data_IF_075146632205
#
_entry.id   IF_075146632205
#
_cell.length_a   1.000
_cell.length_b   1.000
_cell.length_c   1.000
_cell.angle_alpha   90.00
_cell.angle_beta   90.00
_cell.angle_gamma   90.00
#
_symmetry.space_group_name_H-M   'P 1'
#
loop_
_entity.id
_entity.type
_entity.pdbx_description
1 polymer ?
#
# COMPACT_ATOMS: atom_id res chain seq x y z
N UNK A 1 -9.54 -30.63 -18.49
CA UNK A 1 -10.39 -30.17 -17.17
C UNK A 1 -8.86 -29.02 -17.11
N UNK A 2 -9.20 -28.08 -17.46
CA UNK A 2 -7.71 -26.53 -17.15
C UNK A 2 -8.46 -26.45 -15.71
N UNK A 3 -7.81 -26.75 -14.56
CA UNK A 3 -8.08 -25.67 -12.94
C UNK A 3 -7.59 -24.32 -13.25
N UNK A 4 -8.25 -23.42 -13.67
CA UNK A 4 -7.91 -21.69 -13.50
C UNK A 4 -7.95 -21.38 -12.38
N UNK A 5 -6.37 -21.30 -11.54
CA UNK A 5 -6.13 -21.65 -10.47
C UNK A 5 -6.68 -19.59 -10.35
N UNK A 6 -7.93 -19.64 -9.88
CA UNK A 6 -7.98 -17.83 -9.68
C UNK A 6 -6.93 -17.70 -8.73
N UNK A 7 -5.89 -16.55 -8.96
CA UNK A 7 -5.11 -15.87 -8.13
C UNK A 7 -5.53 -15.55 -6.54
N UNK A 8 -5.16 -16.56 -5.89
CA UNK A 8 -5.98 -15.70 -4.71
C UNK A 8 -6.17 -14.18 -4.64
N UNK A 9 -7.19 -13.46 -4.07
CA UNK A 9 -7.03 -12.19 -3.40
C UNK A 9 -5.90 -11.67 -2.50
N UNK A 10 -5.59 -12.38 -1.15
CA UNK A 10 -4.65 -12.45 -0.74
C UNK A 10 -3.00 -12.36 -1.25
N UNK A 11 -3.00 -13.11 -2.36
CA UNK A 11 -1.48 -12.64 -3.54
C UNK A 11 -1.67 -10.82 -3.87
N UNK A 12 -2.38 -10.43 -4.28
CA UNK A 12 -2.37 -9.18 -4.77
C UNK A 12 -2.55 -8.16 -3.58
N UNK A 13 -2.94 -8.59 -2.28
CA UNK A 13 -2.54 -7.52 -1.45
C UNK A 13 -1.82 -7.79 -0.73
N UNK A 14 -1.01 -9.04 -0.47
CA UNK A 14 0.07 -9.02 -0.51
C UNK A 14 1.61 -7.97 -1.22
N UNK A 15 1.11 -8.67 -2.84
CA UNK A 15 2.10 -7.63 -3.61
C UNK A 15 1.26 -5.95 -2.78
N UNK A 16 0.68 -5.51 -2.92
CA UNK A 16 0.31 -4.16 -2.80
C UNK A 16 1.51 -3.80 -0.99
N UNK A 17 0.55 -4.76 -0.36
CA UNK A 17 1.56 -4.60 1.42
C UNK A 17 2.94 -4.51 0.80
N UNK A 18 3.59 -5.18 0.23
CA UNK A 18 5.05 -5.15 0.19
C UNK A 18 5.53 -3.76 -0.29
N UNK A 19 4.92 -3.09 -1.34
CA UNK A 19 5.06 -2.48 -1.96
C UNK A 19 5.13 -0.57 -0.93
N UNK A 20 3.92 -0.82 -0.38
CA UNK A 20 3.50 -0.03 0.70
C UNK A 20 4.50 0.31 1.83
N UNK A 21 4.77 -1.03 2.30
CA UNK A 21 5.75 -1.47 3.42
C UNK A 21 7.41 -0.50 2.77
N UNK A 22 7.63 -1.00 1.20
CA UNK A 22 8.85 -0.67 1.34
C UNK A 22 8.76 1.00 0.76
N UNK A 23 7.77 1.75 0.51
CA UNK A 23 7.41 3.26 0.91
C UNK A 23 7.71 3.71 2.09
N UNK A 24 7.27 2.89 3.34
CA UNK A 24 7.54 3.50 4.29
C UNK A 24 6.07 3.36 5.34
N UNK A 25 5.01 2.82 4.55
CA UNK A 25 3.88 2.78 5.10
C UNK A 25 3.76 1.70 6.33
N UNK A 26 3.30 1.68 7.63
CA UNK A 26 2.76 0.70 8.63
C UNK A 26 1.53 -0.38 7.59
N UNK A 27 1.70 -1.33 7.12
CA UNK A 27 0.27 -2.49 6.63
C UNK A 27 0.02 -3.49 7.56
N UNK A 28 -0.76 -3.76 7.89
CA UNK A 28 -1.63 -4.98 8.35
C UNK A 28 -2.33 -5.67 7.82
N UNK A 29 -2.14 -6.60 7.39
CA UNK A 29 -3.05 -7.81 6.68
C UNK A 29 -4.26 -8.28 7.95
N UNK A 30 -5.49 -8.55 6.82
CA UNK A 30 -6.97 -8.69 7.48
C UNK A 30 -7.09 -9.74 6.78
N UNK A 31 -6.73 -11.41 5.71
CA UNK A 31 -6.84 -11.94 5.46
C UNK A 31 -8.24 -12.73 5.90
N UNK A 32 -8.20 -13.04 7.15
CA UNK A 32 -9.26 -13.13 8.17
C UNK A 32 -10.64 -13.15 7.28
N UNK A 33 -10.79 -11.69 7.33
CA UNK A 33 -11.88 -11.10 6.62
C UNK A 33 -12.89 -11.18 5.56
N UNK A 34 -13.60 -11.05 4.82
CA UNK A 34 -14.69 -11.31 3.80
C UNK A 34 -15.66 -10.21 3.12
N UNK A 35 -14.57 -9.29 2.57
CA UNK A 35 -13.88 -9.81 1.40
C UNK A 35 -11.71 -9.30 2.58
N UNK A 36 -11.18 -10.13 2.12
CA UNK A 36 -9.89 -9.88 2.43
C UNK A 36 -9.62 -8.19 2.23
N UNK A 37 -8.81 -7.78 2.89
CA UNK A 37 -8.21 -6.53 2.85
C UNK A 37 -6.80 -6.31 3.58
N UNK A 38 -6.12 -5.16 3.39
CA UNK A 38 -5.09 -4.47 4.25
C UNK A 38 -5.32 -3.23 4.63
N UNK A 39 -4.69 -3.32 6.06
CA UNK A 39 -4.89 -1.83 6.52
C UNK A 39 -3.56 -1.13 6.61
N UNK A 40 -3.69 0.39 6.05
CA UNK A 40 -2.44 1.27 5.72
C UNK A 40 -2.30 2.11 6.82
N UNK A 41 -2.15 2.70 7.35
CA UNK A 41 -1.30 3.54 8.71
C UNK A 41 -0.48 3.70 9.20
N UNK A 42 0.28 5.03 9.41
CA UNK A 42 1.42 5.99 9.87
C UNK A 42 1.18 6.30 11.49
N UNK A 43 2.59 6.03 11.72
CA UNK A 43 2.59 6.08 13.38
C UNK A 43 1.97 7.95 13.95
N UNK A 44 2.84 8.41 12.91
CA UNK A 44 1.85 10.03 13.11
C UNK A 44 -0.07 9.82 13.04
N UNK A 45 -0.43 8.73 12.68
CA UNK A 45 -2.20 8.93 12.37
C UNK A 45 -2.44 7.79 13.65
N UNK A 46 -3.07 8.49 14.85
CA UNK A 46 -3.32 7.30 16.00
C UNK A 46 -4.14 6.47 15.57
N UNK A 47 -5.19 6.71 15.11
CA UNK A 47 -6.26 5.99 14.85
C UNK A 47 -6.69 5.90 12.97
N UNK A 48 -6.14 6.71 12.42
CA UNK A 48 -6.61 7.20 11.27
C UNK A 48 -5.60 5.96 10.38
N UNK A 49 -6.60 5.45 9.04
CA UNK A 49 -5.91 4.69 8.29
C UNK A 49 -7.10 4.42 6.95
N UNK A 50 -6.08 3.93 6.10
CA UNK A 50 -6.59 3.35 5.19
C UNK A 50 -7.22 1.86 4.24
N UNK A 51 -8.06 1.35 4.44
CA UNK A 51 -8.74 -0.10 4.45
C UNK A 51 -8.62 -0.37 3.07
N UNK A 52 -7.87 -1.21 2.54
CA UNK A 52 -8.09 -1.32 0.72
C UNK A 52 -8.26 -3.00 0.75
N UNK A 53 -9.16 -3.28 -0.46
CA UNK A 53 -9.88 -4.84 -0.17
C UNK A 53 -9.38 -4.74 -2.12
N UNK A 54 -9.22 -6.26 -2.45
CA UNK A 54 -9.39 -6.12 -4.01
C UNK A 54 -10.85 -6.72 -4.90
N UNK A 55 -11.23 -6.70 -5.61
CA UNK A 55 -12.37 -7.24 -6.50
C UNK A 55 -11.92 -7.72 -7.93
N UNK A 56 -12.50 -8.78 -7.97
CA UNK A 56 -11.85 -9.25 -9.81
C UNK A 56 -12.66 -8.72 -10.44
N UNK A 57 -12.17 -8.11 -11.66
CA UNK A 57 -12.87 -7.66 -12.85
C UNK A 57 -13.23 -8.83 -13.36
N UNK A 58 -14.79 -8.56 -14.22
CA UNK A 58 -14.99 -9.06 -15.17
C UNK A 58 -14.06 -9.54 -16.43
N UNK A 59 -13.28 -8.77 -17.42
CA UNK A 59 -12.44 -8.78 -18.63
C UNK A 59 -11.20 -10.06 -17.67
N UNK A 60 -11.17 -11.19 -18.21
CA UNK A 60 -10.25 -12.24 -18.23
C UNK A 60 -9.78 -12.48 -16.98
N UNK A 61 -8.78 -13.88 -16.69
CA UNK A 61 -8.40 -14.50 -15.59
C UNK A 61 -7.47 -13.70 -15.29
N UNK A 62 -7.16 -13.43 -14.26
CA UNK A 62 -6.27 -12.16 -13.43
C UNK A 62 -6.32 -10.52 -13.46
N UNK A 63 -7.41 -10.12 -13.77
CA UNK A 63 -7.62 -9.05 -14.18
C UNK A 63 -8.39 -8.60 -12.74
N UNK A 64 -7.64 -7.44 -11.71
CA UNK A 64 -8.28 -7.20 -10.32
C UNK A 64 -8.12 -5.59 -10.05
N UNK A 65 -9.51 -5.25 -9.58
CA UNK A 65 -9.25 -3.54 -9.03
C UNK A 65 -9.26 -3.62 -7.47
N UNK A 66 -7.97 -2.35 -6.75
CA UNK A 66 -8.72 -2.36 -5.73
C UNK A 66 -8.85 -0.99 -5.30
N UNK A 67 -10.09 -1.45 -4.32
CA UNK A 67 -11.12 -0.09 -3.60
C UNK A 67 -10.45 0.26 -2.48
N UNK A 68 -10.96 1.54 -2.14
CA UNK A 68 -11.22 1.92 -0.10
C UNK A 68 -12.27 1.23 0.46
N UNK A 69 -12.15 0.37 1.03
CA UNK A 69 -13.18 -0.41 1.66
C UNK A 69 -13.60 0.70 2.19
N UNK A 70 -13.93 2.02 2.95
CA UNK A 70 -14.69 2.74 3.53
C UNK A 70 -15.37 3.29 2.80
N UNK A 71 -14.75 3.56 1.54
CA UNK A 71 -15.39 4.72 0.66
C UNK A 71 -16.13 4.22 -0.61
N UNK A 72 -15.86 3.01 -1.07
CA UNK A 72 -15.83 2.36 -2.45
C UNK A 72 -15.13 2.46 -3.54
N UNK A 73 -13.87 3.89 -2.77
CA UNK A 73 -13.11 4.71 -4.21
C UNK A 73 -12.62 3.79 -4.83
N UNK A 74 -12.43 3.71 -6.17
CA UNK A 74 -11.59 2.76 -7.32
C UNK A 74 -10.24 3.73 -6.92
N UNK A 75 -9.08 2.88 -6.73
CA UNK A 75 -7.72 3.41 -6.80
C UNK A 75 -6.82 2.57 -7.60
N UNK A 76 -6.87 2.16 -8.59
CA UNK A 76 -6.51 0.88 -9.70
C UNK A 76 -6.79 -0.20 -9.80
N UNK A 77 -6.08 -0.58 -11.13
CA UNK A 77 -6.35 -2.19 -11.44
C UNK A 77 -4.79 -2.31 -11.56
N UNK A 78 -4.85 -3.74 -11.45
CA UNK A 78 -3.24 -4.94 -11.30
C UNK A 78 -1.90 -4.18 -11.99
N UNK A 79 -2.65 -3.91 -13.69
CA UNK A 79 -1.68 -2.90 -14.36
C UNK A 79 -1.01 -1.88 -13.78
N UNK A 80 -1.92 -1.09 -12.77
CA UNK A 80 -1.88 0.21 -12.70
C UNK A 80 -1.05 0.35 -11.18
N UNK A 81 -0.38 -0.53 -10.78
CA UNK A 81 -0.04 -0.46 -9.21
C UNK A 81 1.39 0.63 -9.02
N UNK A 82 1.85 1.92 -9.81
CA UNK A 82 2.24 3.07 -9.39
C UNK A 82 1.16 3.77 -9.10
N UNK A 83 -0.06 3.88 -10.11
CA UNK A 83 -1.08 4.88 -9.48
C UNK A 83 -1.85 4.34 -8.08
N UNK A 84 -2.08 3.39 -8.03
CA UNK A 84 -2.45 2.51 -6.34
C UNK A 84 -1.63 3.25 -5.51
N UNK A 85 -0.62 2.95 -5.46
CA UNK A 85 0.48 3.65 -4.54
C UNK A 85 0.12 4.93 -4.44
N UNK A 86 0.41 5.70 -5.12
CA UNK A 86 0.03 7.53 -5.33
C UNK A 86 -1.09 7.68 -5.36
N UNK A 87 -2.77 6.71 -4.98
CA UNK A 87 -3.48 7.29 -4.56
C UNK A 87 -4.11 7.01 -3.27
N UNK A 88 -2.75 5.95 -2.74
CA UNK A 88 -3.09 5.70 -1.03
C UNK A 88 -2.29 7.58 -0.93
N UNK A 89 -0.96 7.50 -1.22
CA UNK A 89 -0.33 8.65 -0.45
C UNK A 89 -1.22 9.78 -0.77
N UNK A 90 -1.67 10.18 -1.64
CA UNK A 90 -2.54 11.55 -2.08
C UNK A 90 -3.71 11.28 -0.68
N UNK A 91 -4.48 10.01 -0.45
CA UNK A 91 -5.29 10.13 0.83
C UNK A 91 -4.58 10.40 2.28
N UNK A 92 -3.51 9.47 2.58
CA UNK A 92 -2.97 9.56 3.80
C UNK A 92 -1.87 10.87 4.03
N UNK A 93 -1.01 10.99 2.94
CA UNK A 93 0.65 11.71 2.98
C UNK A 93 -0.19 13.35 3.54
N UNK A 94 -1.48 13.84 2.83
CA UNK A 94 -1.49 15.13 3.85
C UNK A 94 -1.82 15.04 5.07
N UNK A 95 -2.33 14.15 5.93
CA UNK A 95 -2.66 14.06 7.20
C UNK A 95 -1.25 13.63 7.85
N UNK A 96 -0.60 12.90 7.38
CA UNK A 96 0.83 13.01 7.85
C UNK A 96 1.90 14.18 7.75
N UNK A 97 1.91 15.02 6.78
CA UNK A 97 1.84 16.15 6.32
C UNK A 97 1.75 17.11 7.71
N UNK A 98 0.24 17.39 7.89
CA UNK A 98 -0.09 18.27 9.01
C UNK A 98 -0.16 17.55 10.21
N UNK A 99 0.41 16.35 10.52
CA UNK A 99 1.03 16.06 11.72
C UNK A 99 2.24 16.33 12.45
N UNK A 100 2.84 16.73 11.20
CA UNK A 100 4.53 17.09 10.95
C UNK A 100 5.63 16.12 10.98
N UNK A 101 5.10 15.17 10.42
CA UNK A 101 5.55 13.79 9.97
C UNK A 101 6.01 13.86 8.53
N UNK A 102 7.34 13.25 8.44
CA UNK A 102 8.36 13.11 6.60
C UNK A 102 7.20 12.60 5.91
N UNK A 103 6.72 12.64 4.84
CA UNK A 103 5.27 11.78 4.17
C UNK A 103 6.04 10.32 3.28
N UNK A 104 5.89 9.09 3.72
CA UNK A 104 6.05 8.05 2.95
C UNK A 104 6.15 8.29 1.67
N UNK A 105 7.11 7.92 0.73
CA UNK A 105 7.75 8.25 -0.22
C UNK A 105 7.89 6.99 -1.08
N UNK A 106 7.36 6.72 -2.79
CA UNK A 106 8.10 5.85 -3.18
C UNK A 106 9.71 5.68 -3.63
N UNK A 107 10.35 6.62 -3.58
CA UNK A 107 11.92 6.84 -3.24
C UNK A 107 12.26 6.24 -2.29
N UNK A 108 13.35 5.34 -2.94
CA UNK A 108 14.50 4.87 -1.99
C UNK A 108 14.88 5.64 -0.78
N UNK A 109 14.17 5.49 0.66
CA UNK A 109 15.39 5.93 1.46
C UNK A 109 16.29 5.75 1.41
N UNK A 110 17.14 6.31 1.14
CA UNK A 110 18.91 6.86 1.62
C UNK A 110 18.95 6.67 2.89
N UNK A 111 19.62 5.50 3.46
CA UNK A 111 20.05 5.48 4.65
C UNK A 111 20.77 6.27 5.01
N UNK A 112 20.54 7.02 5.97
CA UNK A 112 21.62 8.15 6.44
C UNK A 112 23.16 7.37 6.64
N UNK A 113 24.32 7.40 5.73
CA UNK A 113 25.31 7.08 5.49
C UNK A 113 25.56 7.83 6.80
N UNK A 114 26.33 6.81 8.13
CA UNK A 114 27.21 7.46 9.16
C UNK A 114 28.37 8.18 8.44
N UNK A 115 28.44 9.60 8.68
CA UNK A 115 29.42 10.58 8.05
C UNK A 115 30.01 10.21 8.83
N UNK A 116 31.30 9.26 8.58
CA UNK A 116 32.60 8.99 8.73
C UNK A 116 33.22 10.55 9.05
N UNK A 117 33.43 10.66 10.31
CA UNK A 117 34.11 11.53 10.93
C UNK A 117 35.85 11.74 10.43
N UNK A 118 35.46 13.32 9.74
CA UNK A 118 36.97 13.64 9.17
C UNK A 118 38.08 13.86 10.39
N UNK A 119 38.30 12.98 10.89
CA UNK A 119 39.81 13.63 12.08
C UNK A 119 40.86 14.40 11.11
N UNK A 120 40.76 15.48 12.07
CA UNK A 120 41.88 16.77 11.64
C UNK A 120 43.15 15.79 12.15
N UNK A 121 44.23 16.07 11.48
CA UNK A 121 45.46 15.66 11.70
C UNK A 121 46.20 16.73 12.54
#
# INVERSE_FOLDING_TARGET
MRMTRTPSRERYLNELAELLTAAGWTVTPRYELSPPLVRVTHPALERTGLSVHVEPLLCGDDEVAWFCDSSGRYLGTRFQLPQVLAAVHDVLGPLVAEAGWPVPSDEPQARPRPRLGRKPW
#
